data_IF_213507600691
#
_entry.id   IF_213507600691
#
_cell.length_a   1.000
_cell.length_b   1.000
_cell.length_c   1.000
_cell.angle_alpha   90.00
_cell.angle_beta   90.00
_cell.angle_gamma   90.00
#
_symmetry.space_group_name_H-M   'P 1'
#
loop_
_entity.id
_entity.type
_entity.pdbx_description
1 polymer ?
#
# COMPACT_ATOMS: atom_id res chain seq x y z
N UNK A 1 64.56 10.65 33.54
CA UNK A 1 63.92 10.10 33.16
C UNK A 1 62.16 10.57 33.74
N UNK A 2 61.51 10.87 33.40
CA UNK A 2 59.96 11.00 33.68
C UNK A 2 58.99 10.85 32.79
N UNK A 3 58.76 11.06 31.32
CA UNK A 3 58.12 10.88 30.73
C UNK A 3 57.16 9.31 30.28
N UNK A 4 58.05 8.22 31.12
CA UNK A 4 56.89 6.95 30.47
C UNK A 4 56.03 6.64 31.56
N UNK A 5 56.36 7.46 32.87
CA UNK A 5 54.59 6.91 34.07
C UNK A 5 53.80 7.91 33.26
N UNK A 6 53.60 8.90 32.98
CA UNK A 6 52.47 9.34 32.34
C UNK A 6 51.73 9.22 31.06
N UNK A 7 52.75 8.31 29.91
CA UNK A 7 52.44 7.85 29.08
C UNK A 7 51.45 6.42 29.39
N UNK A 8 52.31 5.67 30.23
CA UNK A 8 51.86 4.81 30.98
C UNK A 8 50.51 5.00 31.61
N UNK A 9 49.83 6.44 32.26
CA UNK A 9 48.56 6.40 32.77
C UNK A 9 47.70 6.89 31.80
N UNK A 10 48.12 7.73 31.00
CA UNK A 10 47.14 7.91 29.45
C UNK A 10 46.63 6.84 29.20
N UNK A 11 47.50 5.50 29.00
CA UNK A 11 47.61 4.11 27.85
C UNK A 11 46.52 3.22 28.94
N UNK A 12 46.43 3.32 30.38
CA UNK A 12 45.54 3.03 31.64
C UNK A 12 43.90 3.37 30.69
N UNK A 13 44.43 4.65 30.94
CA UNK A 13 42.85 5.46 30.95
C UNK A 13 42.20 5.39 29.22
N UNK A 14 42.83 5.21 28.38
CA UNK A 14 41.61 4.53 27.52
C UNK A 14 41.65 3.25 27.50
N UNK A 15 42.62 2.54 27.87
CA UNK A 15 41.88 1.05 28.41
C UNK A 15 40.17 0.81 29.32
N UNK A 16 40.49 1.72 30.05
CA UNK A 16 39.55 1.81 30.93
C UNK A 16 37.96 1.98 29.98
N UNK A 17 38.20 3.13 29.74
CA UNK A 17 37.26 4.19 28.41
C UNK A 17 36.38 2.83 27.85
N UNK A 18 37.30 2.54 27.27
CA UNK A 18 37.06 1.74 25.91
C UNK A 18 36.34 0.47 26.28
N UNK A 19 36.51 -0.19 27.28
CA UNK A 19 36.09 -0.92 28.45
C UNK A 19 34.29 -1.02 28.84
N UNK A 20 34.19 0.07 28.71
CA UNK A 20 32.78 0.57 29.34
C UNK A 20 31.36 0.69 28.52
N UNK A 21 31.89 0.49 27.40
CA UNK A 21 30.92 0.61 26.16
C UNK A 21 30.27 -0.51 25.80
N UNK A 22 29.46 -0.98 26.90
CA UNK A 22 28.87 -2.21 26.61
C UNK A 22 27.14 -1.96 25.57
N UNK A 23 26.87 -2.32 24.39
CA UNK A 23 25.88 -2.49 23.89
C UNK A 23 24.62 -3.16 24.03
N UNK A 24 24.18 -3.66 25.29
CA UNK A 24 23.41 -4.21 25.45
C UNK A 24 21.88 -3.97 26.32
N UNK A 25 21.11 -3.79 25.86
CA UNK A 25 19.84 -4.15 26.31
C UNK A 25 19.29 -4.54 25.22
N UNK A 26 18.35 -5.67 25.33
CA UNK A 26 17.34 -6.05 24.41
C UNK A 26 15.90 -5.75 24.55
N UNK A 27 15.57 -5.83 23.18
CA UNK A 27 13.63 -5.45 23.03
C UNK A 27 12.86 -6.82 24.37
N UNK A 28 12.30 -6.21 24.96
CA UNK A 28 11.24 -6.79 26.06
C UNK A 28 9.88 -7.82 25.28
N UNK A 29 9.86 -8.45 24.53
CA UNK A 29 8.47 -8.87 23.93
C UNK A 29 7.72 -8.89 25.33
N UNK A 30 7.06 -8.11 26.12
CA UNK A 30 5.61 -8.54 26.74
C UNK A 30 4.83 -9.37 26.40
N UNK A 31 4.35 -10.82 26.59
CA UNK A 31 4.01 -11.97 26.18
C UNK A 31 2.29 -12.03 26.49
N UNK A 32 1.37 -11.56 25.63
CA UNK A 32 -0.33 -11.39 26.03
C UNK A 32 -0.49 -13.01 26.13
N UNK A 33 -0.85 -12.69 27.72
CA UNK A 33 -1.63 -14.09 27.65
C UNK A 33 -3.02 -14.63 27.22
N UNK A 34 -2.81 -15.60 26.70
CA UNK A 34 -4.21 -15.84 25.61
C UNK A 34 -5.42 -16.73 27.14
N UNK A 35 -6.20 -15.79 27.11
CA UNK A 35 -7.45 -16.28 28.03
C UNK A 35 -8.19 -16.73 27.10
N UNK A 36 -8.13 -18.48 27.18
CA UNK A 36 -8.45 -19.06 26.05
C UNK A 36 -10.27 -19.89 26.86
N UNK A 37 -11.16 -18.78 27.07
CA UNK A 37 -12.07 -19.35 28.46
C UNK A 37 -13.37 -18.57 27.56
N UNK A 38 -13.34 -17.69 26.65
CA UNK A 38 -14.95 -17.06 26.49
C UNK A 38 -14.92 -17.49 24.52
N UNK A 39 -14.96 -18.65 24.48
CA UNK A 39 -16.08 -19.39 22.88
C UNK A 39 -16.85 -20.26 23.93
N UNK A 40 -17.89 -20.05 24.56
CA UNK A 40 -19.23 -20.24 25.13
C UNK A 40 -20.02 -20.24 23.66
N UNK A 41 -20.17 -21.37 22.60
CA UNK A 41 -20.88 -21.96 21.85
C UNK A 41 -22.05 -22.84 22.87
N UNK A 42 -22.79 -22.37 23.26
CA UNK A 42 -24.34 -22.86 23.44
C UNK A 42 -25.08 -22.52 22.60
N UNK A 43 -25.93 -23.56 22.03
CA UNK A 43 -27.15 -22.97 21.10
C UNK A 43 -28.04 -24.10 21.48
N UNK A 44 -29.40 -23.47 21.39
CA UNK A 44 -30.75 -24.43 21.80
C UNK A 44 -31.84 -23.86 21.27
N UNK A 45 -32.29 -24.29 20.32
CA UNK A 45 -34.17 -24.58 20.57
C UNK A 45 -34.99 -23.53 19.78
N UNK A 46 -35.40 -23.23 18.63
CA UNK A 46 -36.77 -23.14 18.65
C UNK A 46 -37.92 -22.62 19.06
N UNK A 47 -38.87 -22.04 18.99
CA UNK A 47 -40.20 -22.05 19.08
C UNK A 47 -41.18 -21.41 18.05
N UNK A 48 -41.99 -22.10 17.47
CA UNK A 48 -42.95 -21.66 16.48
C UNK A 48 -44.19 -22.45 16.80
N UNK A 49 -45.34 -21.60 16.80
CA UNK A 49 -46.64 -21.91 16.91
C UNK A 49 -47.28 -21.29 15.62
N UNK A 50 -48.77 -21.19 15.06
CA UNK A 50 -49.35 -20.79 14.05
C UNK A 50 -50.07 -19.72 13.61
N UNK A 51 -50.39 -19.58 11.85
CA UNK A 51 -50.98 -19.07 11.87
C UNK A 51 -52.71 -18.25 12.08
N UNK A 52 -53.43 -16.85 11.68
CA UNK A 52 -54.59 -16.71 10.96
C UNK A 52 -55.05 -15.87 10.22
N UNK A 53 -55.24 -16.26 8.96
CA UNK A 53 -56.11 -15.99 8.30
C UNK A 53 -56.14 -14.32 7.97
N UNK A 54 -55.15 -14.06 6.46
CA UNK A 54 -56.36 -13.09 5.06
C UNK A 54 -57.26 -12.36 5.86
N UNK A 55 -56.85 -11.31 5.08
CA UNK A 55 -57.75 -9.81 4.36
C UNK A 55 -57.37 -8.84 3.57
N UNK A 56 -58.01 -8.59 2.23
CA UNK A 56 -57.77 -8.71 1.16
C UNK A 56 -57.12 -7.19 0.81
N UNK A 57 -56.07 -7.37 -0.88
CA UNK A 57 -55.13 -6.22 -0.69
C UNK A 57 -55.56 -4.71 -1.46
N UNK A 58 -55.14 -3.79 -0.85
CA UNK A 58 -55.58 -2.32 -1.20
C UNK A 58 -54.24 -2.41 -2.61
N UNK A 59 -55.46 -2.30 -3.79
CA UNK A 59 -54.72 -1.63 -5.04
C UNK A 59 -53.55 -1.12 -4.99
N UNK A 60 -52.53 -1.72 -6.00
CA UNK A 60 -51.46 -1.34 -6.27
C UNK A 60 -50.88 0.14 -6.94
N UNK A 61 -51.11 0.78 -5.85
CA UNK A 61 -50.35 2.30 -5.56
C UNK A 61 -48.64 2.22 -5.96
N UNK A 62 -48.31 2.65 -7.30
CA UNK A 62 -47.30 2.37 -8.03
C UNK A 62 -46.51 3.50 -7.32
N UNK A 63 -46.55 3.95 -6.05
CA UNK A 63 -45.08 4.53 -4.97
C UNK A 63 -43.93 4.33 -5.21
N UNK A 64 -43.62 4.63 -6.33
CA UNK A 64 -42.12 4.70 -6.31
C UNK A 64 -41.17 4.65 -5.39
N UNK A 65 -40.67 3.57 -5.11
CA UNK A 65 -39.92 3.73 -4.13
C UNK A 65 -38.71 5.07 -3.57
N UNK A 66 -39.33 6.01 -2.75
CA UNK A 66 -37.78 6.51 -2.07
C UNK A 66 -37.24 5.60 -1.91
N UNK A 67 -36.29 5.12 -3.07
CA UNK A 67 -34.71 4.49 -2.47
C UNK A 67 -34.63 5.75 -0.97
N UNK A 68 -34.03 4.55 0.07
CA UNK A 68 -33.92 5.47 1.15
C UNK A 68 -32.33 5.95 0.73
N UNK A 69 -32.32 6.85 0.39
CA UNK A 69 -31.05 7.74 0.20
C UNK A 69 -30.99 8.56 1.77
N UNK A 70 -30.69 7.38 2.74
CA UNK A 70 -30.42 7.37 4.01
C UNK A 70 -28.44 7.68 3.96
N UNK A 71 -28.42 8.80 2.91
CA UNK A 71 -26.89 9.18 2.91
C UNK A 71 -26.40 9.82 3.57
N UNK A 72 -26.14 9.15 4.58
CA UNK A 72 -25.67 9.44 6.04
C UNK A 72 -24.92 10.95 6.52
N UNK A 73 -25.13 11.45 5.83
CA UNK A 73 -24.57 13.34 6.25
C UNK A 73 -24.00 13.51 7.25
N UNK A 74 -22.71 12.70 7.88
CA UNK A 74 -22.20 13.37 9.45
C UNK A 74 -21.25 14.67 9.14
N UNK A 75 -21.65 14.96 10.29
CA UNK A 75 -21.05 16.68 10.19
C UNK A 75 -20.36 16.93 12.07
N UNK A 76 -19.62 17.38 11.88
CA UNK A 76 -18.02 17.46 13.55
C UNK A 76 -17.54 18.72 13.37
N UNK A 77 -17.20 19.28 14.15
CA UNK A 77 -16.65 20.70 14.69
C UNK A 77 -14.77 20.39 14.54
N UNK A 78 -14.49 21.46 14.06
CA UNK A 78 -13.50 22.13 14.35
C UNK A 78 -13.16 22.36 15.71
N UNK A 79 -12.45 22.64 16.65
CA UNK A 79 -12.06 23.60 17.49
C UNK A 79 -10.83 23.78 17.57
N UNK A 80 -10.31 25.20 17.75
CA UNK A 80 -9.04 25.92 18.49
C UNK A 80 -9.09 26.77 19.99
N UNK A 81 -7.35 26.41 19.84
CA UNK A 81 -7.09 27.60 21.22
C UNK A 81 -6.48 28.24 20.62
N UNK A 82 -6.72 29.82 20.51
CA UNK A 82 -5.98 31.30 20.60
C UNK A 82 -5.07 31.91 22.09
N UNK A 83 -4.49 31.59 22.10
CA UNK A 83 -4.26 32.18 23.88
C UNK A 83 -3.75 31.34 24.83
N UNK A 84 -3.45 32.06 25.54
CA UNK A 84 -2.39 31.26 27.23
C UNK A 84 -3.30 30.13 27.61
N UNK A 85 -5.00 30.82 27.63
CA UNK A 85 -5.94 29.89 28.58
C UNK A 85 -6.64 28.65 27.83
N UNK A 86 -5.63 28.34 27.08
CA UNK A 86 -6.22 26.82 26.03
C UNK A 86 -7.54 26.43 26.12
N UNK A 87 -8.33 27.70 26.10
CA UNK A 87 -9.77 27.75 26.32
C UNK A 87 -10.01 27.49 24.44
N UNK A 88 -10.65 26.09 23.94
CA UNK A 88 -11.34 26.15 22.98
C UNK A 88 -12.54 26.20 22.43
N UNK A 89 -12.69 27.13 21.33
CA UNK A 89 -13.73 27.66 20.45
C UNK A 89 -14.02 27.08 19.15
N UNK A 90 -15.07 27.21 18.88
CA UNK A 90 -15.57 26.96 17.56
C UNK A 90 -15.64 27.54 16.66
N UNK A 91 -14.47 26.45 15.82
CA UNK A 91 -13.38 27.24 14.44
C UNK A 91 -14.01 26.94 12.96
N UNK A 92 -14.91 25.93 12.85
CA UNK A 92 -15.28 25.73 11.66
C UNK A 92 -15.95 24.54 11.86
N UNK A 93 -16.80 23.84 10.39
CA UNK A 93 -17.57 21.94 10.60
C UNK A 93 -17.08 21.45 9.31
N UNK A 94 -16.70 20.37 9.62
CA UNK A 94 -16.12 19.34 8.69
C UNK A 94 -17.75 18.37 8.35
N UNK A 95 -17.80 18.29 6.92
CA UNK A 95 -19.15 17.72 6.98
C UNK A 95 -18.53 16.49 5.52
N UNK A 96 -19.09 15.62 5.77
CA UNK A 96 -18.82 13.85 4.99
C UNK A 96 -20.05 13.31 4.69
N UNK A 97 -20.23 11.83 4.19
CA UNK A 97 -21.21 10.78 3.88
C UNK A 97 -20.34 9.56 4.68
N UNK A 98 -21.06 9.11 5.63
CA UNK A 98 -20.79 7.78 5.68
C UNK A 98 -21.40 7.06 4.99
N UNK A 99 -20.73 5.92 4.46
CA UNK A 99 -20.87 4.44 3.70
C UNK A 99 -20.58 3.66 4.62
N UNK A 100 -21.58 2.73 4.59
CA UNK A 100 -20.98 0.91 4.73
C UNK A 100 -20.55 0.59 4.05
N UNK A 101 -19.54 -0.53 4.09
CA UNK A 101 -19.40 -1.70 3.44
C UNK A 101 -20.63 -2.86 3.56
N UNK A 102 -20.32 -3.60 2.58
CA UNK A 102 -21.52 -4.49 2.78
C UNK A 102 -20.24 -5.77 3.41
N UNK A 103 -19.06 -6.07 4.14
CA UNK A 103 -18.62 -6.27 4.75
C UNK A 103 -18.50 -6.23 6.54
N UNK A 104 -19.55 -4.97 6.44
CA UNK A 104 -19.80 -4.20 7.73
C UNK A 104 -18.93 -3.07 8.07
N UNK A 105 -17.47 -3.01 7.65
CA UNK A 105 -16.55 -1.43 7.65
C UNK A 105 -17.51 -0.15 7.18
N UNK A 106 -17.28 0.42 8.33
CA UNK A 106 -17.57 2.10 7.69
C UNK A 106 -16.37 2.62 7.68
N UNK A 107 -16.87 3.57 6.64
CA UNK A 107 -15.84 4.67 5.68
C UNK A 107 -16.53 6.15 5.82
N UNK A 108 -16.28 7.34 6.21
CA UNK A 108 -16.35 8.85 5.45
C UNK A 108 -16.06 8.97 4.10
N UNK A 109 -16.57 9.76 3.61
CA UNK A 109 -16.14 10.08 2.35
C UNK A 109 -16.97 11.36 1.61
N UNK A 110 -16.58 11.96 0.47
CA UNK A 110 -16.59 13.02 0.46
C UNK A 110 -16.38 14.48 1.37
N UNK A 111 -15.10 14.11 2.22
CA UNK A 111 -15.47 15.34 3.33
C UNK A 111 -15.30 16.88 2.64
N UNK A 112 -15.82 17.64 3.24
CA UNK A 112 -15.68 19.10 3.09
C UNK A 112 -15.83 20.07 4.61
N UNK A 113 -14.81 20.91 4.16
CA UNK A 113 -14.48 21.47 4.86
C UNK A 113 -14.92 23.02 5.22
N UNK A 114 -15.52 24.03 6.24
CA UNK A 114 -16.58 25.05 6.13
C UNK A 114 -15.45 25.48 7.61
N UNK A 115 -14.95 26.30 6.87
CA UNK A 115 -14.24 27.27 8.15
C UNK A 115 -14.47 28.83 8.59
N UNK A 116 -14.52 28.85 9.66
CA UNK A 116 -14.89 30.17 10.25
C UNK A 116 -14.22 31.83 10.31
N UNK A 117 -14.12 32.61 9.74
CA UNK A 117 -13.71 33.84 9.53
C UNK A 117 -13.21 34.33 11.49
N UNK A 118 -12.21 34.81 11.48
CA UNK A 118 -11.38 35.20 13.05
C UNK A 118 -12.12 36.03 13.35
N UNK A 119 -12.75 36.62 14.32
CA UNK A 119 -12.93 37.28 15.37
C UNK A 119 -12.31 38.60 15.65
N UNK A 120 -12.89 39.70 16.04
CA UNK A 120 -11.58 41.36 15.91
C UNK A 120 -10.53 40.82 17.26
N UNK A 121 -11.35 40.06 18.70
CA UNK A 121 -10.41 39.74 19.69
C UNK A 121 -9.36 38.29 19.38
N UNK A 122 -9.92 37.26 18.53
CA UNK A 122 -9.03 36.46 18.15
C UNK A 122 -7.81 36.85 17.34
N UNK A 123 -8.26 37.71 16.24
CA UNK A 123 -6.99 38.42 15.23
C UNK A 123 -5.89 38.90 16.32
N UNK A 124 -6.51 39.92 17.29
CA UNK A 124 -5.71 40.36 19.02
C UNK A 124 -4.85 39.35 19.62
N UNK A 125 -5.43 38.13 19.74
CA UNK A 125 -4.99 36.92 20.71
C UNK A 125 -3.68 36.08 19.65
N UNK A 126 -4.04 36.45 18.22
CA UNK A 126 -2.93 35.74 17.10
C UNK A 126 -2.43 36.76 16.71
N UNK A 127 -2.24 38.00 16.85
CA UNK A 127 -0.73 38.60 17.27
C UNK A 127 0.00 38.69 18.01
N UNK A 128 -0.50 38.13 19.42
CA UNK A 128 0.28 37.82 20.78
C UNK A 128 0.97 36.41 20.74
N UNK A 129 0.69 35.72 20.07
CA UNK A 129 1.13 34.03 19.17
C UNK A 129 2.07 34.09 18.26
N UNK A 130 1.81 35.30 17.51
CA UNK A 130 3.15 35.52 16.56
C UNK A 130 4.30 36.46 17.16
N UNK A 131 4.03 37.32 17.98
CA UNK A 131 5.10 37.97 18.83
C UNK A 131 6.25 37.21 19.93
N UNK A 132 5.11 36.48 20.77
CA UNK A 132 5.83 35.92 21.43
C UNK A 132 6.34 34.47 20.86
N UNK A 133 6.34 33.99 19.61
CA UNK A 133 6.25 32.87 18.74
C UNK A 133 5.80 31.60 19.08
N UNK A 134 4.45 31.57 19.57
CA UNK A 134 3.43 30.27 20.35
C UNK A 134 2.93 29.35 19.53
N UNK A 135 2.24 28.52 20.01
CA UNK A 135 1.20 27.34 19.75
C UNK A 135 -0.15 28.37 19.23
N UNK A 136 -0.16 27.92 18.13
CA UNK A 136 -2.13 27.60 17.70
C UNK A 136 -2.24 26.46 17.65
N UNK A 137 -3.08 26.04 18.74
CA UNK A 137 -3.87 24.33 18.47
C UNK A 137 -5.13 24.76 18.07
N UNK A 138 -5.57 23.14 17.64
CA UNK A 138 -6.24 22.47 17.07
C UNK A 138 -7.05 21.30 18.01
N UNK A 139 -8.04 21.18 17.65
CA UNK A 139 -8.96 19.98 17.96
C UNK A 139 -10.12 19.30 17.12
N UNK A 140 -10.32 17.98 17.42
CA UNK A 140 -11.14 17.33 16.88
C UNK A 140 -12.06 15.80 17.65
N UNK A 141 -13.25 15.62 17.84
CA UNK A 141 -13.28 14.91 18.51
C UNK A 141 -12.83 13.52 17.89
N UNK A 142 -12.28 12.41 18.90
CA UNK A 142 -12.10 11.40 18.61
C UNK A 142 -13.18 9.95 17.68
N UNK A 143 -14.19 10.37 18.33
CA UNK A 143 -15.30 9.27 17.79
C UNK A 143 -16.23 10.69 17.25
N UNK A 144 -16.41 9.94 15.85
CA UNK A 144 -17.49 11.21 14.95
C UNK A 144 -18.92 10.74 14.25
N UNK A 145 -18.65 8.95 15.25
CA UNK A 145 -20.25 8.54 14.94
C UNK A 145 -21.02 9.12 16.37
N UNK A 146 -20.20 8.55 17.37
CA UNK A 146 -20.98 8.43 18.39
C UNK A 146 -20.80 9.53 19.59
N UNK A 147 -20.72 10.86 19.08
CA UNK A 147 -21.07 12.20 19.74
C UNK A 147 -21.69 12.02 21.04
N UNK A 148 -21.55 11.76 22.23
CA UNK A 148 -20.49 12.64 22.84
C UNK A 148 -19.27 11.66 23.79
N UNK A 149 -18.19 11.46 23.08
CA UNK A 149 -16.91 11.10 23.26
C UNK A 149 -16.48 12.42 23.85
N UNK A 150 -16.14 12.15 25.06
CA UNK A 150 -14.93 13.66 25.40
C UNK A 150 -13.57 13.67 24.78
N UNK A 151 -13.38 12.71 24.20
CA UNK A 151 -12.14 12.60 24.10
C UNK A 151 -11.36 13.48 22.33
N UNK A 152 -10.22 14.22 22.66
CA UNK A 152 -10.59 14.71 21.37
C UNK A 152 -8.78 14.53 20.74
N UNK A 153 -8.78 14.60 19.60
CA UNK A 153 -6.97 14.57 19.28
C UNK A 153 -7.10 16.10 18.75
N UNK A 154 -5.66 16.29 19.32
CA UNK A 154 -5.11 18.04 19.54
C UNK A 154 -4.30 17.84 18.47
N UNK A 155 -3.63 18.90 17.43
CA UNK A 155 -2.87 19.07 16.87
C UNK A 155 -2.53 20.53 17.12
N UNK A 156 -1.12 20.70 16.97
CA UNK A 156 -0.28 22.07 17.10
C UNK A 156 0.96 22.68 16.40
N UNK A 157 0.97 24.25 15.93
CA UNK A 157 1.65 24.61 15.34
C UNK A 157 2.34 25.85 15.62
N UNK A 158 3.76 26.41 15.25
CA UNK A 158 3.61 27.58 15.98
C UNK A 158 3.16 29.00 14.83
N UNK A 159 2.32 29.87 15.16
CA UNK A 159 1.75 30.41 14.88
C UNK A 159 2.33 31.40 13.69
N UNK A 160 3.60 31.47 13.74
CA UNK A 160 4.72 31.85 12.36
C UNK A 160 4.51 31.22 11.64
N UNK A 161 4.37 30.13 11.46
CA UNK A 161 4.25 29.10 10.33
C UNK A 161 3.29 29.76 9.54
N UNK A 162 2.46 29.33 9.89
CA UNK A 162 0.52 29.81 9.71
C UNK A 162 0.91 31.59 8.74
N UNK A 163 1.04 32.63 9.81
CA UNK A 163 1.31 33.70 9.15
C UNK A 163 2.12 33.99 7.91
N UNK A 164 3.40 33.43 8.02
CA UNK A 164 4.35 33.44 6.94
C UNK A 164 3.91 33.02 5.55
N UNK A 165 3.19 32.10 5.59
CA UNK A 165 2.48 31.21 4.74
C UNK A 165 0.74 31.90 4.23
N UNK A 166 0.58 33.05 5.06
CA UNK A 166 -0.86 33.82 4.79
C UNK A 166 -2.02 33.62 4.92
N UNK A 167 -1.76 32.42 5.72
CA UNK A 167 -2.68 31.70 7.14
C UNK A 167 -3.16 30.46 5.70
N UNK A 168 -2.85 29.87 4.99
CA UNK A 168 -2.87 28.82 4.37
C UNK A 168 -2.55 27.88 5.17
N UNK A 169 -3.19 26.68 5.49
CA UNK A 169 -3.44 26.12 6.74
C UNK A 169 -3.34 24.30 5.75
N UNK A 170 -3.35 23.30 6.25
CA UNK A 170 -2.76 22.01 5.59
C UNK A 170 -3.74 21.32 7.33
N UNK A 171 -4.57 20.43 7.12
CA UNK A 171 -5.36 19.85 8.02
C UNK A 171 -5.01 18.02 7.25
N UNK A 172 -4.61 17.26 8.00
CA UNK A 172 -3.94 15.93 7.18
C UNK A 172 -5.05 15.26 8.28
N UNK A 173 -6.25 14.45 8.43
CA UNK A 173 -7.07 13.52 9.36
C UNK A 173 -6.58 12.28 8.58
N UNK A 174 -6.29 11.46 10.14
CA UNK A 174 -6.36 9.79 9.96
C UNK A 174 -6.93 9.47 10.57
N UNK A 175 -7.72 8.68 9.89
CA UNK A 175 -9.06 7.72 10.55
C UNK A 175 -9.40 6.56 10.37
N UNK A 176 -10.38 5.57 11.26
CA UNK A 176 -10.55 4.09 10.67
C UNK A 176 -11.71 4.37 10.98
N UNK A 177 -12.48 3.15 10.54
CA UNK A 177 -13.84 3.31 10.45
C UNK A 177 -14.47 4.75 10.74
N UNK A 178 -15.15 5.08 12.02
CA UNK A 178 -15.83 6.51 11.72
C UNK A 178 -14.83 6.82 12.79
N UNK A 179 -13.55 6.60 13.17
CA UNK A 179 -13.03 7.51 15.18
C UNK A 179 -11.68 8.41 13.71
N UNK A 180 -11.36 9.24 14.72
CA UNK A 180 -9.96 9.89 14.22
C UNK A 180 -9.34 9.77 14.97
N UNK A 181 -8.16 8.30 14.77
CA UNK A 181 -6.82 8.75 15.19
C UNK A 181 -5.54 9.29 15.39
N UNK A 182 -5.27 10.34 14.70
CA UNK A 182 -4.20 11.42 14.60
C UNK A 182 -5.02 12.74 13.78
N UNK A 183 -4.20 13.59 13.68
CA UNK A 183 -4.43 15.21 13.40
C UNK A 183 -3.52 15.62 12.57
N UNK A 184 -2.56 15.97 11.89
CA UNK A 184 -1.46 16.54 11.26
C UNK A 184 -1.93 18.30 11.23
N UNK A 185 -1.12 19.14 11.34
CA UNK A 185 -1.86 20.82 11.03
C UNK A 185 -0.70 21.65 10.86
N UNK A 186 -0.22 22.44 9.91
CA UNK A 186 0.41 23.27 9.87
C UNK A 186 -0.14 24.14 8.81
N UNK A 187 1.07 24.43 8.06
CA UNK A 187 1.30 25.03 6.72
C UNK A 187 1.69 24.04 6.05
N UNK A 188 1.80 24.61 3.97
CA UNK A 188 2.31 23.73 3.04
C UNK A 188 3.75 23.58 3.41
N UNK A 189 4.50 25.32 3.70
CA UNK A 189 5.86 25.64 3.97
C UNK A 189 6.67 25.40 4.61
N UNK A 190 7.38 24.78 4.61
CA UNK A 190 8.62 24.14 5.85
C UNK A 190 8.71 25.51 6.79
N UNK A 191 8.55 24.98 7.95
CA UNK A 191 8.82 25.71 9.18
C UNK A 191 10.29 25.79 9.87
N UNK A 192 10.71 26.58 9.06
CA UNK A 192 12.64 26.28 9.40
C UNK A 192 12.71 27.47 10.60
N UNK A 193 13.61 27.45 11.19
CA UNK A 193 13.99 28.33 12.51
C UNK A 193 14.71 29.06 11.40
N UNK A 194 15.64 30.63 11.66
CA UNK A 194 14.77 31.73 12.74
C UNK A 194 12.94 32.08 12.25
N UNK A 195 12.06 31.55 12.73
CA UNK A 195 10.86 31.61 12.68
C UNK A 195 10.62 33.49 12.36
N UNK A 196 10.45 34.35 11.27
CA UNK A 196 10.72 35.82 11.49
C UNK A 196 8.47 36.47 11.81
N UNK A 197 8.94 37.34 12.39
CA UNK A 197 7.77 38.04 12.78
C UNK A 197 7.12 38.70 11.40
N UNK A 198 6.20 37.51 11.06
CA UNK A 198 5.13 38.61 9.87
C UNK A 198 3.89 38.61 10.10
N UNK A 199 3.15 39.67 10.11
CA UNK A 199 1.84 39.72 10.38
C UNK A 199 0.76 38.96 8.74
N UNK A 200 -0.11 38.23 8.55
CA UNK A 200 -0.70 38.35 7.42
C UNK A 200 -1.04 39.18 6.86
N UNK A 201 -1.11 39.15 5.27
CA UNK A 201 -1.98 40.32 4.43
C UNK A 201 -3.16 39.65 4.51
N UNK A 202 -3.72 38.80 4.34
CA UNK A 202 -5.45 38.47 4.74
C UNK A 202 -5.47 37.29 6.22
N UNK A 203 -6.76 38.33 7.13
CA UNK A 203 -6.86 37.88 7.95
C UNK A 203 -8.34 36.27 8.04
N UNK A 204 -7.73 35.65 6.89
CA UNK A 204 -9.07 34.65 6.78
C UNK A 204 -8.04 33.31 6.51
N UNK A 205 -8.13 32.48 7.03
CA UNK A 205 -7.90 31.15 6.76
C UNK A 205 -8.25 30.51 5.17
N UNK A 206 -7.15 29.92 4.73
CA UNK A 206 -7.12 29.57 3.43
C UNK A 206 -6.71 27.62 3.93
N UNK A 207 -7.70 26.65 4.18
CA UNK A 207 -7.90 25.18 4.59
C UNK A 207 -7.80 24.29 3.29
N UNK A 208 -6.77 23.48 3.51
CA UNK A 208 -6.32 22.68 2.54
C UNK A 208 -7.18 21.64 3.46
N UNK A 209 -7.71 20.55 3.01
CA UNK A 209 -8.06 19.29 4.02
C UNK A 209 -8.23 18.05 3.50
N UNK A 210 -7.19 16.97 3.73
CA UNK A 210 -7.23 15.62 3.43
C UNK A 210 -7.32 14.65 4.23
N UNK A 211 -8.43 13.76 3.99
CA UNK A 211 -8.90 12.87 4.41
C UNK A 211 -8.20 11.03 3.92
N UNK A 212 -7.43 10.34 4.89
CA UNK A 212 -6.37 9.74 5.20
C UNK A 212 -7.49 8.13 5.94
N UNK A 213 -7.14 6.94 5.23
CA UNK A 213 -7.71 5.85 5.74
C UNK A 213 -6.62 4.83 6.58
N UNK A 214 -7.13 3.81 7.15
CA UNK A 214 -6.01 2.55 7.57
C UNK A 214 -6.31 2.08 6.03
N UNK A 215 -5.04 1.67 5.23
CA UNK A 215 -5.38 1.37 4.18
C UNK A 215 -4.92 -0.31 4.40
N UNK A 216 -5.68 -1.10 4.37
CA UNK A 216 -5.24 -2.87 4.32
C UNK A 216 -4.08 -3.06 3.69
N UNK A 217 -2.95 -3.44 4.08
CA UNK A 217 -1.93 -4.45 3.41
C UNK A 217 -2.25 -4.96 2.27
N UNK A 218 -1.74 -4.25 1.08
CA UNK A 218 -2.20 -5.23 0.41
C UNK A 218 -1.89 -6.69 -0.05
N UNK A 219 -3.07 -7.68 -0.18
CA UNK A 219 -2.83 -8.78 -0.22
C UNK A 219 -1.73 -9.61 -0.66
N UNK A 220 -0.55 -10.92 -0.49
CA UNK A 220 -0.07 -10.99 -1.23
C UNK A 220 -0.76 -11.90 -2.90
N UNK A 221 0.10 -11.36 -3.91
CA UNK A 221 -0.60 -11.92 -5.05
C UNK A 221 -0.90 -13.54 -4.08
N UNK A 222 -1.80 -14.14 -4.46
CA UNK A 222 -2.21 -15.70 -4.15
C UNK A 222 -1.60 -16.49 -5.45
N UNK A 223 -0.81 -16.76 -5.25
CA UNK A 223 0.68 -17.61 -5.87
C UNK A 223 -0.55 -19.18 -6.22
N UNK A 224 -1.53 -19.11 -7.18
CA UNK A 224 -2.16 -20.67 -6.98
C UNK A 224 -1.22 -21.92 -6.32
N UNK A 225 -1.72 -22.72 -5.52
CA UNK A 225 -1.02 -24.24 -5.45
C UNK A 225 -1.05 -24.94 -6.64
N UNK A 226 -1.38 -24.51 -7.87
CA UNK A 226 -1.67 -25.45 -8.72
C UNK A 226 -0.27 -26.32 -9.49
N UNK A 227 0.08 -26.66 -7.84
CA UNK A 227 1.40 -27.64 -7.95
C UNK A 227 1.02 -28.29 -6.71
N UNK A 228 0.26 -28.72 -6.24
CA UNK A 228 -0.17 -29.91 -5.10
C UNK A 228 -1.55 -30.19 -4.88
N UNK A 229 -2.47 -29.39 -5.76
CA UNK A 229 -3.67 -30.34 -5.61
C UNK A 229 -4.67 -30.78 -6.65
N UNK A 230 -3.72 -31.72 -7.55
CA UNK A 230 -4.47 -31.93 -9.35
C UNK A 230 -3.97 -33.77 -9.33
N UNK A 231 -4.46 -34.44 -8.20
CA UNK A 231 -4.21 -36.01 -8.35
C UNK A 231 -4.97 -36.68 -7.62
N UNK A 232 -6.63 -36.26 -8.33
CA UNK A 232 -7.65 -37.34 -7.32
C UNK A 232 -8.72 -36.96 -8.88
N UNK A 233 -8.82 -37.67 -9.74
CA UNK A 233 -9.48 -37.73 -10.82
C UNK A 233 -9.28 -37.93 -12.47
N UNK A 234 -9.42 -38.44 -13.13
CA UNK A 234 -9.27 -38.78 -14.35
C UNK A 234 -9.11 -38.28 -15.51
N UNK A 235 -8.27 -37.39 -16.49
CA UNK A 235 -7.79 -37.43 -17.62
C UNK A 235 -6.87 -37.03 -18.12
N UNK A 236 -7.12 -37.47 -19.82
CA UNK A 236 -5.71 -37.48 -20.56
C UNK A 236 -4.89 -36.33 -20.78
N UNK A 237 -3.80 -36.39 -20.46
CA UNK A 237 -2.48 -36.21 -21.84
C UNK A 237 -1.74 -35.10 -21.48
N UNK A 238 -1.63 -34.34 -21.06
CA UNK A 238 -0.80 -33.49 -20.56
C UNK A 238 0.18 -33.50 -20.02
N UNK A 239 1.74 -34.45 -21.14
CA UNK A 239 2.68 -34.70 -20.11
C UNK A 239 4.22 -33.95 -19.51
N UNK A 240 4.40 -33.84 -18.73
CA UNK A 240 4.76 -32.81 -18.32
C UNK A 240 6.13 -32.90 -18.78
N UNK A 241 7.08 -31.37 -18.60
CA UNK A 241 8.00 -30.96 -19.74
C UNK A 241 9.56 -31.75 -18.25
N UNK A 242 9.62 -32.97 -18.93
CA UNK A 242 10.36 -33.83 -18.12
C UNK A 242 12.23 -33.12 -18.78
N UNK A 243 12.39 -32.41 -17.51
CA UNK A 243 13.94 -32.39 -18.46
C UNK A 243 14.59 -33.18 -18.49
N UNK A 244 14.91 -33.31 -20.03
CA UNK A 244 16.07 -34.43 -21.03
C UNK A 244 16.92 -34.72 -20.25
N UNK A 245 16.27 -36.04 -19.74
CA UNK A 245 18.05 -36.75 -19.03
C UNK A 245 19.07 -36.51 -20.17
N UNK A 246 20.86 -36.37 -19.45
CA UNK A 246 21.62 -36.33 -20.10
C UNK A 246 21.89 -37.41 -21.73
N UNK A 247 21.69 -38.36 -21.32
CA UNK A 247 21.82 -39.18 -22.69
C UNK A 247 20.80 -38.60 -23.91
N UNK A 248 19.66 -38.35 -23.39
CA UNK A 248 18.38 -37.65 -24.16
C UNK A 248 19.16 -36.34 -25.07
N UNK A 249 20.01 -35.18 -24.45
CA UNK A 249 20.83 -34.39 -24.69
C UNK A 249 22.02 -34.56 -25.49
N UNK A 250 22.89 -35.38 -25.45
CA UNK A 250 23.92 -35.77 -25.66
C UNK A 250 24.22 -36.76 -26.74
N UNK A 251 23.58 -37.80 -26.55
CA UNK A 251 23.77 -38.57 -27.69
C UNK A 251 23.93 -38.62 -28.95
N UNK A 252 23.12 -37.10 -29.58
CA UNK A 252 23.32 -36.37 -31.13
C UNK A 252 24.98 -36.19 -30.87
N UNK A 253 25.63 -35.71 -29.83
CA UNK A 253 27.21 -35.77 -30.25
C UNK A 253 28.25 -36.89 -29.99
N UNK A 254 27.81 -37.78 -28.71
CA UNK A 254 28.36 -39.04 -29.02
C UNK A 254 28.23 -39.93 -29.95
N UNK A 255 27.43 -40.09 -30.72
CA UNK A 255 27.09 -41.02 -31.84
C UNK A 255 28.89 -40.16 -33.34
N UNK A 256 28.53 -39.32 -33.79
CA UNK A 256 29.18 -38.47 -34.22
C UNK A 256 31.11 -38.10 -34.14
N UNK A 257 31.11 -38.48 -32.65
CA UNK A 257 32.16 -38.08 -31.85
C UNK A 257 33.14 -39.57 -31.72
N UNK A 258 32.02 -40.45 -31.59
CA UNK A 258 32.49 -41.86 -31.64
C UNK A 258 32.75 -42.87 -32.64
N UNK A 259 32.35 -42.29 -33.98
CA UNK A 259 32.47 -42.33 -35.52
C UNK A 259 33.70 -41.90 -35.79
N UNK A 260 34.18 -40.47 -35.41
CA UNK A 260 35.13 -40.08 -35.39
C UNK A 260 36.60 -40.76 -34.78
N UNK A 261 36.25 -40.87 -33.66
CA UNK A 261 37.59 -41.74 -33.00
C UNK A 261 38.08 -43.03 -33.58
N UNK A 262 36.61 -43.71 -33.58
CA UNK A 262 36.74 -45.04 -34.51
C UNK A 262 37.10 -45.23 -36.03
N UNK A 263 36.89 -43.92 -36.26
CA UNK A 263 37.61 -44.17 -38.08
C UNK A 263 39.05 -43.21 -37.67
N UNK A 264 39.13 -42.76 -36.98
CA UNK A 264 40.91 -42.17 -36.90
C UNK A 264 41.24 -43.68 -36.32
N UNK A 265 41.32 -44.29 -35.28
CA UNK A 265 41.65 -45.14 -34.72
C UNK A 265 42.08 -46.62 -36.22
N UNK A 266 40.73 -46.37 -36.78
CA UNK A 266 41.13 -47.71 -37.76
C UNK A 266 41.88 -46.70 -38.87
N UNK A 267 41.74 -46.01 -39.00
CA UNK A 267 43.25 -45.43 -40.10
C UNK A 267 44.53 -45.40 -39.17
N UNK A 268 44.36 -45.18 -38.37
CA UNK A 268 45.98 -44.83 -37.81
C UNK A 268 46.53 -46.67 -37.35
N UNK A 269 45.93 -47.65 -37.49
CA UNK A 269 46.22 -48.82 -37.47
C UNK A 269 45.96 -49.77 -38.78
N UNK A 270 45.74 -48.52 -39.64
CA UNK A 270 45.67 -49.08 -41.26
C UNK A 270 46.04 -47.89 -42.10
N UNK A 271 47.84 -48.07 -41.44
CA UNK A 271 48.75 -47.42 -42.13
C UNK A 271 49.86 -47.89 -42.74
N UNK A 272 49.48 -48.90 -43.76
CA UNK A 272 50.96 -49.03 -45.04
C UNK A 272 51.49 -47.73 -45.91
N UNK A 273 53.13 -48.01 -45.95
CA UNK A 273 53.04 -46.83 -47.09
C UNK A 273 52.55 -47.29 -48.62
N UNK A 274 52.68 -45.93 -48.98
CA UNK A 274 52.85 -45.69 -50.56
C UNK A 274 51.43 -45.53 -51.45
N UNK A 275 51.67 -44.11 -52.15
CA UNK A 275 51.37 -44.60 -53.49
C UNK A 275 49.49 -44.71 -54.11
N UNK A 276 48.99 -44.62 -55.16
CA UNK A 276 49.29 -42.93 -55.82
C UNK A 276 47.75 -42.87 -57.17
N UNK A 277 47.65 -41.92 -57.64
CA UNK A 277 46.67 -41.49 -58.56
C UNK A 277 45.24 -42.24 -58.25
N UNK A 278 44.26 -42.12 -59.52
CA UNK A 278 43.44 -42.43 -59.45
C UNK A 278 42.05 -42.25 -60.13
N UNK A 279 41.51 -41.17 -60.19
CA UNK A 279 40.63 -40.42 -61.22
C UNK A 279 39.40 -40.75 -61.56
N UNK A 280 38.51 -39.91 -61.32
CA UNK A 280 36.39 -39.63 -62.40
C UNK A 280 35.75 -40.66 -62.46
N UNK A 281 34.77 -40.04 -62.25
CA UNK A 281 32.94 -40.26 -63.43
C UNK A 281 32.14 -41.29 -62.66
N UNK A 282 30.82 -41.39 -63.23
CA UNK A 282 29.79 -40.33 -63.49
C UNK A 282 28.53 -40.61 -63.74
N UNK A 283 27.68 -39.91 -64.16
CA UNK A 283 26.10 -39.54 -63.88
C UNK A 283 25.31 -40.17 -65.01
N UNK A 284 23.92 -40.17 -65.42
CA UNK A 284 22.90 -39.43 -64.84
C UNK A 284 21.82 -40.70 -64.55
N UNK A 285 20.62 -40.40 -64.33
CA UNK A 285 19.80 -39.50 -64.43
C UNK A 285 18.39 -39.42 -64.06
N UNK A 286 17.11 -38.90 -63.74
CA UNK A 286 15.79 -37.61 -64.26
C UNK A 286 14.85 -37.55 -63.87
N UNK A 287 14.36 -36.61 -63.66
CA UNK A 287 13.39 -35.35 -64.32
C UNK A 287 12.19 -36.19 -64.87
N UNK A 288 11.31 -35.45 -65.02
CA UNK A 288 10.55 -33.86 -65.12
C UNK A 288 9.08 -33.84 -65.10
N UNK A 289 8.87 -32.56 -64.23
CA UNK A 289 7.60 -31.73 -64.34
C UNK A 289 6.72 -32.16 -63.32
N UNK A 290 5.73 -30.91 -63.32
CA UNK A 290 5.72 -29.29 -63.64
C UNK A 290 3.86 -28.65 -63.59
N UNK A 291 3.98 -27.56 -63.33
CA UNK A 291 3.11 -26.67 -62.94
C UNK A 291 2.73 -25.27 -63.74
N UNK A 292 1.55 -24.80 -64.19
CA UNK A 292 1.64 -23.26 -64.46
C UNK A 292 0.78 -22.63 -63.47
N UNK A 293 0.60 -21.03 -64.18
CA UNK A 293 0.11 -19.57 -63.28
C UNK A 293 -0.20 -19.10 -64.09
N UNK A 294 -1.76 -18.75 -62.91
CA UNK A 294 -2.78 -17.86 -63.00
C UNK A 294 -3.22 -16.35 -64.36
N UNK A 295 -3.39 -16.21 -64.04
CA UNK A 295 -3.92 -14.55 -64.58
C UNK A 295 -5.49 -13.82 -63.92
N UNK A 296 -5.41 -12.38 -64.32
CA UNK A 296 -6.33 -11.70 -63.88
C UNK A 296 -6.70 -10.48 -64.98
N UNK A 297 -8.01 -9.73 -64.82
CA UNK A 297 -8.44 -9.22 -65.30
C UNK A 297 -9.82 -8.29 -64.52
N UNK A 298 -9.69 -6.76 -64.30
CA UNK A 298 -10.39 -5.93 -64.36
C UNK A 298 -11.71 -5.47 -64.87
N UNK A 299 -12.74 -5.37 -64.53
CA UNK A 299 -14.18 -4.90 -65.00
C UNK A 299 -14.62 -3.71 -64.03
N UNK A 300 -15.14 -2.95 -65.37
CA UNK A 300 -16.07 -1.58 -64.61
C UNK A 300 -16.90 -1.04 -65.46
N UNK A 301 -17.62 -0.41 -64.64
CA UNK A 301 -19.25 0.63 -65.26
C UNK A 301 -20.12 -0.24 -65.23
N UNK A 302 -21.49 -0.45 -65.01
CA UNK A 302 -22.06 1.13 -64.76
C UNK A 302 -21.96 1.61 -63.42
#
# INVERSE_FOLDING_TARGET
MKLTNSLLLLLITLITISSSISPSSSFQSDELIADDEEFGLEGGRDVIPPPQIQSPPPKASRKRSSDSESDSRLQFALEHAIGENDEFTHAGTFTARLKTSAHGGQTLTKLRFSRNDLTATEKENFKKLLENDDYYKIRLPSDVLNAPGRDYVISSVKARCLARDGLDEHIVIHMEGGNILAVNYGSLGACQYPRQLRNPSKWSFNSHTVLKYSEMAPRTPTFSEEIGSADIGDEEGIKPIVERSFWAKYWMYLVPLGLIVMNAMTQAMNMPEEQASGQAGAQPQQAVGAAPRGQGAAVRRR
#
